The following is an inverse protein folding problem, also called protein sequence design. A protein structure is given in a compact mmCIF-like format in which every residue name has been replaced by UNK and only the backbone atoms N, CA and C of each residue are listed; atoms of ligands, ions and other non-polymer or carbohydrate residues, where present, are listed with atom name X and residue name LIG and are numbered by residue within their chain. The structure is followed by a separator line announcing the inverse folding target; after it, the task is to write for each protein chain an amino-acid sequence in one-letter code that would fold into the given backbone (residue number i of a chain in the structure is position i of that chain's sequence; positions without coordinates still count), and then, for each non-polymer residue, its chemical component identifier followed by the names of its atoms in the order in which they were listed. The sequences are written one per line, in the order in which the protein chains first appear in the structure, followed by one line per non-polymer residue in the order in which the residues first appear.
data_IF_846020768786
#
_entry.id   IF_846020768786
#
_cell.length_a   1.000
_cell.length_b   1.000
_cell.length_c   1.000
_cell.angle_alpha   90.00
_cell.angle_beta   90.00
_cell.angle_gamma   90.00
#
_symmetry.space_group_name_H-M   'P 1'
#
loop_
_entity.id
_entity.type
_entity.pdbx_description
1 polymer ?
#
# COMPACT_ATOMS: atom_id res chain seq x y z
N UNK A 1 -19.76 -8.27 10.82
CA UNK A 1 -18.72 -9.06 10.53
C UNK A 1 -18.41 -8.05 9.12
N UNK A 2 -17.46 -7.44 9.18
CA UNK A 2 -16.35 -7.11 7.99
C UNK A 2 -15.72 -8.03 7.52
N UNK A 3 -16.44 -8.52 6.31
CA UNK A 3 -16.18 -9.65 5.17
C UNK A 3 -14.86 -8.81 4.59
N UNK A 4 -14.13 -8.52 4.51
CA UNK A 4 -13.09 -7.94 3.94
C UNK A 4 -12.64 -8.14 2.85
N UNK A 5 -12.06 -7.17 1.78
CA UNK A 5 -12.28 -7.22 0.45
C UNK A 5 -11.26 -8.02 -0.62
N UNK A 6 -12.03 -8.83 -1.48
CA UNK A 6 -11.91 -9.90 -2.28
C UNK A 6 -10.20 -9.83 -1.96
N UNK A 7 -9.76 -11.38 -1.11
CA UNK A 7 -8.44 -11.77 -0.78
C UNK A 7 -7.74 -12.69 -1.85
N UNK A 8 -8.30 -12.00 -3.44
CA UNK A 8 -7.85 -12.50 -4.25
C UNK A 8 -6.09 -13.04 -4.43
N UNK A 9 -5.77 -14.44 -4.98
CA UNK A 9 -3.88 -14.74 -4.86
C UNK A 9 -3.29 -13.51 -5.81
N UNK A 10 -2.09 -13.34 -4.75
CA UNK A 10 -1.29 -12.58 -5.72
C UNK A 10 -0.83 -12.30 -7.47
N UNK A 11 -1.12 -14.14 -7.68
CA UNK A 11 -1.06 -14.86 -8.70
C UNK A 11 -2.31 -13.81 -9.84
N UNK A 12 -3.46 -14.08 -9.46
CA UNK A 12 -4.68 -13.83 -9.88
C UNK A 12 -4.57 -11.93 -10.23
N UNK A 13 -4.16 -11.45 -9.45
CA UNK A 13 -3.99 -9.56 -9.18
C UNK A 13 -3.13 -9.13 -10.54
N UNK A 14 -2.09 -9.94 -10.40
CA UNK A 14 -0.97 -9.98 -11.47
C UNK A 14 -1.47 -10.68 -13.14
N UNK A 15 -2.50 -11.37 -12.79
CA UNK A 15 -2.94 -11.76 -14.48
C UNK A 15 -3.97 -11.04 -14.66
N UNK A 16 -4.93 -10.36 -14.06
CA UNK A 16 -5.88 -9.21 -14.75
C UNK A 16 -5.27 -8.20 -14.95
N UNK A 17 -3.96 -7.82 -14.26
CA UNK A 17 -3.09 -6.39 -14.21
C UNK A 17 -2.82 -6.37 -16.03
N UNK A 18 -2.15 -7.47 -16.36
CA UNK A 18 -1.42 -8.04 -17.57
C UNK A 18 -2.34 -8.07 -18.65
N UNK A 19 -3.86 -8.76 -17.88
CA UNK A 19 -4.66 -8.20 -19.12
C UNK A 19 -5.40 -7.50 -19.64
N UNK A 20 -5.03 -5.86 -19.10
CA UNK A 20 -5.80 -4.92 -18.90
C UNK A 20 -5.29 -4.24 -20.24
N UNK A 21 -6.11 -3.48 -21.01
CA UNK A 21 -5.67 -2.85 -22.58
C UNK A 21 -4.41 -2.50 -21.87
N UNK A 22 -4.41 -0.81 -21.07
CA UNK A 22 -3.67 -0.35 -20.69
C UNK A 22 -2.34 -0.41 -20.64
N UNK A 23 -1.89 -1.92 -20.31
CA UNK A 23 -1.10 -2.60 -20.27
C UNK A 23 -0.48 -3.36 -21.39
N UNK A 24 -1.56 -3.64 -22.22
CA UNK A 24 -0.78 -4.43 -23.03
C UNK A 24 -0.70 -3.36 -24.31
N UNK A 25 -1.26 -2.12 -24.42
CA UNK A 25 -0.84 -0.90 -25.23
C UNK A 25 1.03 -0.41 -24.49
N UNK A 26 0.87 -0.42 -23.42
CA UNK A 26 2.35 -0.14 -22.73
C UNK A 26 3.32 -1.23 -22.97
N UNK A 27 3.07 -2.85 -23.10
CA UNK A 27 3.75 -3.40 -23.79
C UNK A 27 4.22 -3.76 -25.49
N UNK A 28 3.20 -3.37 -25.72
CA UNK A 28 3.43 -3.33 -27.34
C UNK A 28 4.38 -1.49 -27.75
N UNK A 29 4.30 -0.57 -27.08
CA UNK A 29 4.97 0.66 -26.80
C UNK A 29 6.53 0.16 -26.57
N UNK A 30 6.68 -0.59 -25.31
CA UNK A 30 8.31 -1.13 -24.79
C UNK A 30 8.65 -2.16 -26.23
N UNK A 31 7.63 -2.99 -27.05
CA UNK A 31 8.50 -3.48 -27.94
C UNK A 31 8.65 -2.88 -29.00
N UNK A 32 8.11 -1.94 -29.48
CA UNK A 32 8.57 -0.95 -30.62
C UNK A 32 9.99 -0.13 -30.11
N UNK A 33 9.77 0.64 -28.60
CA UNK A 33 11.59 1.22 -28.06
C UNK A 33 12.20 0.84 -28.34
N UNK A 34 12.21 -1.08 -27.13
CA UNK A 34 13.39 -1.11 -27.32
C UNK A 34 13.77 -2.19 -27.84
N UNK A 35 13.13 -2.43 -29.46
CA UNK A 35 13.05 -3.80 -30.45
C UNK A 35 13.22 -5.19 -29.75
N UNK A 36 12.03 -4.87 -28.79
CA UNK A 36 12.03 -6.99 -28.16
C UNK A 36 11.11 -7.41 -28.59
N UNK A 37 11.00 -9.32 -28.46
CA UNK A 37 9.74 -9.80 -28.87
C UNK A 37 8.59 -9.81 -27.85
N UNK A 38 7.51 -9.78 -28.43
CA UNK A 38 6.03 -9.87 -27.53
C UNK A 38 6.59 -11.12 -26.74
N UNK A 39 7.02 -11.96 -26.16
CA UNK A 39 7.69 -12.69 -25.16
C UNK A 39 8.13 -11.88 -24.29
N UNK A 40 9.35 -11.38 -24.92
CA UNK A 40 10.07 -10.39 -23.75
C UNK A 40 9.60 -9.18 -22.74
N UNK A 41 8.73 -8.59 -23.82
CA UNK A 41 8.20 -7.18 -23.14
C UNK A 41 7.16 -7.97 -22.51
N UNK A 42 6.27 -8.85 -22.46
CA UNK A 42 5.49 -9.50 -21.39
C UNK A 42 6.19 -9.93 -20.27
N UNK A 43 7.33 -10.50 -20.35
CA UNK A 43 8.27 -11.04 -19.09
C UNK A 43 8.72 -9.82 -18.36
N UNK A 44 9.26 -8.36 -19.08
CA UNK A 44 9.49 -7.39 -18.51
C UNK A 44 7.88 -7.02 -17.47
N UNK A 45 7.19 -6.82 -18.33
CA UNK A 45 5.74 -6.63 -17.62
C UNK A 45 5.46 -7.33 -16.48
N UNK A 46 5.80 -8.57 -16.61
CA UNK A 46 5.27 -9.71 -15.15
C UNK A 46 6.23 -9.58 -14.35
N UNK A 47 7.54 -9.12 -14.63
CA UNK A 47 8.24 -8.95 -13.90
C UNK A 47 8.28 -7.57 -12.97
N UNK A 48 7.88 -6.55 -13.35
CA UNK A 48 7.20 -4.97 -12.73
C UNK A 48 6.15 -5.88 -11.80
N UNK A 49 5.24 -6.42 -12.61
CA UNK A 49 3.62 -6.84 -11.89
C UNK A 49 3.93 -7.47 -10.34
N UNK A 50 4.62 -8.23 -10.55
CA UNK A 50 5.43 -9.21 -8.93
C UNK A 50 6.22 -8.34 -8.05
N UNK A 51 6.60 -7.18 -8.90
CA UNK A 51 8.09 -6.38 -8.04
C UNK A 51 6.66 -5.42 -7.22
N UNK A 52 5.73 -5.11 -7.68
CA UNK A 52 4.98 -3.82 -7.24
C UNK A 52 3.79 -5.11 -5.70
N UNK A 53 3.72 -6.10 -6.72
CA UNK A 53 2.02 -6.83 -6.45
C UNK A 53 2.59 -7.71 -4.60
N UNK A 54 1.36 -6.72 -3.77
CA UNK A 54 1.51 -7.42 -2.58
C UNK A 54 1.25 -8.71 -2.37
N UNK A 55 1.35 -9.80 -1.02
CA UNK A 55 1.23 -11.05 -1.20
C UNK A 55 0.37 -11.44 0.13
N UNK A 56 -1.00 -10.38 0.50
CA UNK A 56 -1.30 -10.75 1.64
C UNK A 56 -2.00 -11.92 2.12
N UNK A 57 -1.39 -12.07 3.42
CA UNK A 57 -2.33 -13.45 4.09
C UNK A 57 -3.05 -13.28 5.37
N UNK A 58 -4.25 -13.43 5.79
CA UNK A 58 -4.91 -13.28 6.60
C UNK A 58 -3.98 -14.00 7.72
N UNK A 59 -4.03 -15.46 7.89
CA UNK A 59 -3.53 -16.14 8.65
C UNK A 59 -1.95 -15.53 9.53
N UNK A 60 -1.28 -14.98 8.27
CA UNK A 60 0.20 -14.18 8.97
C UNK A 60 -0.47 -12.82 9.89
N UNK A 61 -1.30 -11.88 9.28
CA UNK A 61 -1.88 -11.13 9.92
C UNK A 61 -2.47 -11.73 11.70
N UNK A 62 -2.78 -12.47 11.77
CA UNK A 62 -3.32 -12.63 12.81
C UNK A 62 -2.36 -13.14 13.52
N UNK A 63 -1.33 -13.88 13.26
CA UNK A 63 -0.17 -14.04 13.73
C UNK A 63 0.47 -13.26 14.45
N UNK A 64 0.95 -12.34 13.35
CA UNK A 64 1.75 -10.60 13.44
C UNK A 64 0.88 -10.13 14.51
N UNK A 65 -0.21 -9.99 14.40
CA UNK A 65 -1.50 -8.97 15.84
C UNK A 65 -1.07 -9.50 17.12
N UNK A 66 -0.53 -10.81 17.35
CA UNK A 66 -0.69 -11.75 18.56
C UNK A 66 1.10 -10.96 18.98
N UNK A 67 1.64 -11.02 17.76
CA UNK A 67 3.39 -10.69 18.06
C UNK A 67 3.19 -9.34 18.64
N UNK A 68 2.85 -8.23 17.81
CA UNK A 68 2.27 -6.90 17.84
C UNK A 68 2.16 -6.87 19.10
N UNK A 69 1.03 -7.33 19.56
CA UNK A 69 0.03 -7.17 20.88
C UNK A 69 0.99 -7.60 22.19
N UNK A 70 1.89 -8.10 22.10
CA UNK A 70 2.95 -8.68 23.28
C UNK A 70 4.29 -7.43 22.91
N UNK A 71 4.64 -6.87 21.68
CA UNK A 71 6.16 -6.26 21.69
C UNK A 71 4.99 -4.47 22.44
N UNK A 72 4.52 -3.88 21.85
CA UNK A 72 3.53 -2.88 22.43
C UNK A 72 3.33 -2.82 23.88
N UNK A 73 2.75 -3.78 24.88
CA UNK A 73 2.37 -3.87 25.76
C UNK A 73 3.35 -4.16 26.80
N UNK A 74 4.89 -3.77 26.19
CA UNK A 74 6.02 -4.23 26.59
C UNK A 74 6.89 -3.15 26.41
N UNK A 75 7.20 -2.16 25.55
CA UNK A 75 7.50 -1.36 24.78
C UNK A 75 6.78 0.22 25.53
N UNK A 76 5.07 0.16 25.67
CA UNK A 76 4.97 1.04 25.51
C UNK A 76 3.54 0.73 26.59
N UNK A 77 3.19 1.54 27.82
CA UNK A 77 2.05 1.47 28.76
C UNK A 77 0.91 1.38 27.78
N UNK A 78 0.58 1.45 26.72
CA UNK A 78 -0.59 1.21 25.89
C UNK A 78 -0.48 2.25 24.66
N UNK A 79 -2.08 2.32 24.00
CA UNK A 79 -2.02 3.32 22.87
C UNK A 79 -3.14 3.78 23.23
N UNK A 80 -3.15 5.23 23.05
CA UNK A 80 -4.39 6.03 23.30
C UNK A 80 -5.21 6.47 21.78
N UNK A 81 -6.06 6.43 21.32
CA UNK A 81 -6.77 6.46 20.33
C UNK A 81 -7.26 7.47 20.66
N UNK A 82 -7.20 8.62 19.77
CA UNK A 82 -8.21 10.25 19.64
C UNK A 82 -8.65 10.09 17.74
N UNK A 83 -10.16 10.51 18.35
CA UNK A 83 -11.24 10.85 17.03
C UNK A 83 -11.19 9.44 16.57
N UNK A 84 -11.05 8.24 16.65
CA UNK A 84 -11.20 7.11 15.86
C UNK A 84 -12.49 6.91 15.39
N UNK A 85 -13.29 7.20 16.29
CA UNK A 85 -14.78 7.20 15.44
C UNK A 85 -15.14 8.27 14.78
N UNK A 86 -14.21 9.14 13.92
CA UNK A 86 -14.60 9.22 12.76
C UNK A 86 -14.21 8.65 11.91
N UNK A 87 -13.50 7.50 11.66
CA UNK A 87 -13.21 6.82 11.26
C UNK A 87 -14.47 5.53 11.21
N UNK A 88 -14.89 5.51 12.16
CA UNK A 88 -16.19 4.26 12.39
C UNK A 88 -17.27 5.16 11.56
N UNK A 89 -17.67 6.39 11.31
CA UNK A 89 -18.81 7.03 10.85
C UNK A 89 -18.14 7.16 9.06
N UNK A 90 -17.04 6.71 8.54
CA UNK A 90 -17.17 6.34 7.07
C UNK A 90 -17.87 5.58 6.45
N UNK A 91 -18.55 5.88 5.66
CA UNK A 91 -19.97 5.60 5.39
C UNK A 91 -19.40 3.72 4.40
N UNK A 92 -19.80 2.73 4.64
CA UNK A 92 -20.00 1.39 4.37
C UNK A 92 -19.60 1.47 2.78
N UNK A 93 -18.73 1.10 1.86
CA UNK A 93 -18.13 1.17 0.54
C UNK A 93 -17.18 1.85 0.29
N UNK A 94 -17.01 2.93 1.18
CA UNK A 94 -15.91 3.70 0.93
C UNK A 94 -14.63 3.33 0.61
N UNK A 95 -13.86 4.13 0.07
CA UNK A 95 -12.63 3.72 0.08
C UNK A 95 -11.56 4.07 0.70
N UNK A 96 -10.82 3.68 2.08
CA UNK A 96 -9.86 4.63 3.14
C UNK A 96 -8.36 4.38 2.15
N UNK A 97 -8.21 5.95 2.30
CA UNK A 97 -6.89 5.87 2.35
C UNK A 97 -6.20 6.60 3.23
N UNK A 98 -5.26 5.99 4.27
CA UNK A 98 -4.84 6.25 5.09
C UNK A 98 -3.74 7.06 5.03
N UNK A 99 -3.37 8.49 5.59
CA UNK A 99 -2.09 9.29 5.44
C UNK A 99 -1.59 9.33 6.78
N UNK A 100 -0.68 8.48 6.82
CA UNK A 100 -0.22 8.92 8.06
C UNK A 100 1.01 9.93 8.00
N UNK A 101 1.46 10.64 8.81
CA UNK A 101 2.72 11.01 9.19
C UNK A 101 3.67 9.83 9.68
N UNK A 102 5.24 10.71 8.72
CA UNK A 102 6.32 9.04 9.08
C UNK A 102 7.18 9.61 9.88
N UNK A 103 7.23 9.12 11.24
CA UNK A 103 8.31 9.36 12.58
C UNK A 103 9.25 7.87 12.96
N UNK A 104 8.47 6.51 12.56
CA UNK A 104 9.44 5.41 13.45
C UNK A 104 8.98 4.17 12.08
N UNK A 105 9.75 3.62 11.99
CA UNK A 105 9.61 1.77 11.50
C UNK A 105 8.54 1.07 11.88
N UNK A 106 8.14 1.66 13.00
CA UNK A 106 7.01 1.01 13.93
C UNK A 106 5.59 1.89 13.67
N UNK A 107 5.25 2.88 12.44
CA UNK A 107 4.28 3.41 12.60
C UNK A 107 3.35 2.63 11.89
N UNK A 108 3.94 2.22 10.28
CA UNK A 108 2.44 1.29 10.05
C UNK A 108 2.09 0.10 10.21
N UNK A 109 3.11 -0.35 11.36
CA UNK A 109 3.19 -1.78 12.30
C UNK A 109 1.88 -0.86 13.60
N UNK A 110 1.90 -0.08 13.73
CA UNK A 110 1.24 0.31 15.25
C UNK A 110 0.03 0.94 14.35
N UNK A 111 -0.35 1.43 13.04
CA UNK A 111 -1.49 1.41 11.95
C UNK A 111 -2.58 0.05 12.01
N UNK A 112 -1.80 -0.89 11.35
CA UNK A 112 -2.24 -1.97 10.86
C UNK A 112 -2.59 -2.55 12.13
N UNK A 113 -1.74 -2.60 13.36
CA UNK A 113 -2.24 -3.01 14.73
C UNK A 113 -3.73 -2.68 15.07
N UNK A 114 -3.52 -1.34 15.37
CA UNK A 114 -5.26 -0.70 15.83
C UNK A 114 -6.10 -0.96 15.17
N UNK A 115 -6.02 -0.61 13.70
CA UNK A 115 -7.06 -0.79 12.66
C UNK A 115 -7.81 -2.32 12.40
N UNK A 116 -6.64 -3.38 12.99
CA UNK A 116 -7.26 -4.38 12.62
C UNK A 116 -7.66 -5.26 13.98
N UNK A 117 -7.50 -4.33 15.23
CA UNK A 117 -8.01 -4.40 16.73
C UNK A 117 -9.37 -4.17 17.23
N UNK A 118 -9.59 -3.12 15.80
CA UNK A 118 -10.84 -2.18 15.92
C UNK A 118 -11.38 -2.67 14.94
N UNK A 119 -11.54 -4.15 14.16
CA UNK A 119 -12.54 -5.04 13.45
C UNK A 119 -12.12 -4.08 12.03
N UNK A 120 -11.52 -3.37 11.96
CA UNK A 120 -10.65 -3.12 10.36
C UNK A 120 -10.14 -3.83 9.33
N UNK A 121 -10.14 -3.90 8.57
CA UNK A 121 -9.36 -4.38 7.73
C UNK A 121 -7.89 -4.03 7.56
N UNK A 122 -6.55 -4.66 7.42
CA UNK A 122 -5.19 -3.88 7.71
C UNK A 122 -5.37 -3.30 5.73
N UNK A 123 -4.41 -2.25 6.26
CA UNK A 123 -4.85 -1.39 4.76
C UNK A 123 -3.64 -1.79 4.02
N UNK A 124 -3.20 -1.78 2.58
CA UNK A 124 -2.37 -2.13 2.05
C UNK A 124 -1.58 -1.08 1.85
N UNK A 125 -0.34 -1.25 1.88
CA UNK A 125 0.70 -0.34 2.72
C UNK A 125 1.70 0.04 1.23
N UNK A 126 1.83 0.91 1.15
CA UNK A 126 3.10 1.55 -0.10
C UNK A 126 4.22 1.35 0.78
N UNK A 127 5.28 0.81 0.14
CA UNK A 127 6.17 0.63 0.17
C UNK A 127 7.54 0.89 -0.61
N UNK A 128 8.83 1.66 -0.13
CA UNK A 128 9.53 1.69 -0.52
C UNK A 128 10.50 0.46 -1.90
N UNK A 129 10.60 0.62 -2.73
CA UNK A 129 11.47 -0.45 -3.67
C UNK A 129 12.42 -1.18 -2.67
N UNK A 130 13.31 -0.08 -1.97
CA UNK A 130 14.42 -0.86 -1.12
C UNK A 130 13.85 -1.68 -0.11
N UNK A 131 12.98 -1.60 0.41
CA UNK A 131 12.34 -2.30 1.57
C UNK A 131 11.95 -3.72 1.14
N UNK A 132 12.15 -4.01 -0.77
CA UNK A 132 11.90 -5.10 -0.95
C UNK A 132 13.41 -6.42 -1.37
N UNK A 133 13.97 -6.64 -0.21
CA UNK A 133 15.11 -6.95 0.25
C UNK A 133 14.33 -9.05 0.18
N UNK A 134 15.30 -9.50 0.08
CA UNK A 134 14.91 -11.24 0.07
C UNK A 134 14.92 -11.41 2.14
N UNK A 135 13.49 -12.43 2.07
CA UNK A 135 13.03 -12.35 3.51
C UNK A 135 12.40 -11.70 3.89
N UNK A 136 12.82 -9.95 4.43
CA UNK A 136 11.69 -8.71 4.43
C UNK A 136 10.83 -8.65 3.76
N UNK A 137 11.20 -8.07 2.26
CA UNK A 137 10.56 -7.86 1.22
C UNK A 137 9.17 -8.87 1.48
N UNK A 138 9.24 -10.29 1.71
CA UNK A 138 8.61 -11.39 1.08
C UNK A 138 7.76 -11.33 2.58
N UNK A 139 7.94 -10.82 3.83
CA UNK A 139 7.49 -10.89 5.16
C UNK A 139 6.51 -9.58 4.91
N UNK A 140 7.14 -8.49 4.87
CA UNK A 140 6.29 -7.14 4.59
C UNK A 140 5.29 -6.82 3.96
N UNK A 141 5.22 -8.09 2.82
CA UNK A 141 3.94 -8.56 1.23
C UNK A 141 2.80 -9.39 1.94
N UNK A 142 3.51 -10.28 3.19
CA UNK A 142 2.22 -11.32 3.61
C UNK A 142 1.71 -9.98 4.43
N UNK A 143 2.09 -9.00 4.91
CA UNK A 143 1.46 -7.96 5.70
C UNK A 143 0.53 -6.91 5.01
N UNK A 144 0.43 -7.28 4.07
CA UNK A 144 -0.44 -6.40 2.79
C UNK A 144 0.84 -5.34 1.96
N UNK A 145 2.05 -5.23 2.63
CA UNK A 145 2.98 -4.26 1.27
C UNK A 145 3.05 -4.39 0.15
N UNK A 146 2.67 -3.76 -1.25
CA UNK A 146 3.13 -3.45 -2.17
C UNK A 146 4.34 -2.57 -2.30
N UNK A 147 5.15 -2.57 -3.01
CA UNK A 147 6.02 -1.58 -3.37
C UNK A 147 6.62 -0.98 -4.63
N UNK A 148 6.96 0.40 -4.50
CA UNK A 148 6.95 1.22 -5.79
C UNK A 148 8.40 1.29 -5.69
N UNK A 149 9.05 2.07 -6.76
CA UNK A 149 10.06 2.99 -7.32
C UNK A 149 9.85 3.96 -6.91
N UNK A 150 11.24 5.05 -6.35
CA UNK A 150 11.11 6.47 -6.04
C UNK A 150 11.09 7.07 -7.40
N UNK A 151 10.97 6.48 -8.61
CA UNK A 151 10.85 7.16 -9.76
C UNK A 151 10.17 6.65 -10.78
N UNK A 152 8.90 6.73 -11.23
CA UNK A 152 8.69 6.08 -12.27
C UNK A 152 9.16 7.05 -13.81
N UNK A 153 9.74 8.50 -13.80
CA UNK A 153 10.30 8.80 -15.15
C UNK A 153 11.37 7.86 -15.98
N UNK A 154 10.70 8.13 -17.16
CA UNK A 154 11.24 7.53 -18.09
C UNK A 154 10.67 5.84 -18.44
N UNK A 155 9.87 5.51 -17.41
CA UNK A 155 9.59 4.01 -17.83
C UNK A 155 7.71 4.07 -17.74
N UNK A 156 7.42 3.80 -19.28
CA UNK A 156 5.80 4.14 -19.10
C UNK A 156 5.15 2.77 -18.77
N UNK A 157 5.97 1.62 -19.31
CA UNK A 157 5.56 0.28 -18.98
C UNK A 157 4.86 0.15 -17.88
N UNK A 158 6.11 0.44 -16.76
CA UNK A 158 6.28 0.37 -15.33
C UNK A 158 5.09 0.95 -14.63
N UNK A 159 4.89 2.41 -15.14
CA UNK A 159 3.61 3.19 -14.68
C UNK A 159 2.35 2.85 -14.74
N UNK A 160 2.26 1.94 -16.23
CA UNK A 160 0.76 1.91 -16.42
C UNK A 160 0.78 0.10 -15.51
N UNK A 161 1.66 -0.65 -15.38
CA UNK A 161 1.50 -1.62 -14.73
C UNK A 161 1.11 -1.10 -13.15
N UNK A 162 1.98 -0.55 -12.65
CA UNK A 162 1.54 0.31 -11.41
C UNK A 162 -0.07 1.19 -11.53
N UNK A 163 -0.33 1.88 -11.68
CA UNK A 163 -1.60 2.73 -11.85
C UNK A 163 -2.96 1.88 -11.97
N UNK A 164 -2.44 0.62 -13.45
CA UNK A 164 -3.83 -0.43 -13.22
C UNK A 164 -3.73 -1.13 -11.80
N UNK A 165 -2.60 -1.74 -11.36
CA UNK A 165 -2.18 -2.48 -9.71
C UNK A 165 -3.20 -1.80 -8.66
N UNK A 166 -2.80 -0.81 -8.82
CA UNK A 166 -3.12 0.69 -7.66
C UNK A 166 -4.83 0.73 -7.46
N UNK A 167 -5.41 0.90 -9.09
CA UNK A 167 -6.85 1.02 -9.27
C UNK A 167 -7.12 -0.04 -8.93
N UNK A 168 -6.77 -0.94 -9.41
CA UNK A 168 -7.41 -2.46 -9.11
C UNK A 168 -7.87 -2.94 -7.64
N UNK A 169 -6.70 -2.25 -6.69
CA UNK A 169 -7.09 -2.30 -5.42
C UNK A 169 -8.25 -1.63 -4.96
N UNK A 170 -7.66 -0.25 -5.44
CA UNK A 170 -9.04 0.83 -4.99
C UNK A 170 -10.62 0.45 -5.25
N UNK A 171 -10.52 -0.10 -6.54
CA UNK A 171 -11.83 -0.76 -7.27
C UNK A 171 -12.00 -1.69 -6.40
N UNK A 172 -11.41 -2.42 -5.67
CA UNK A 172 -11.69 -4.11 -4.52
C UNK A 172 -12.24 -3.70 -3.57
N UNK A 173 -12.20 -2.01 -2.92
CA UNK A 173 -12.16 -2.04 -1.80
C UNK A 173 -11.24 -2.10 -0.76
N UNK A 174 -10.27 -2.74 -1.42
CA UNK A 174 -8.82 -2.63 -0.39
C UNK A 174 -8.20 -1.08 0.52
N UNK A 175 -8.39 -0.40 1.59
CA UNK A 175 -7.82 0.36 2.19
C UNK A 175 -6.35 0.20 1.97
N UNK A 176 -6.15 1.53 1.65
CA UNK A 176 -4.71 1.63 1.03
C UNK A 176 -3.65 3.21 1.94
N UNK A 177 -2.58 2.65 2.68
CA UNK A 177 -1.76 3.30 3.47
C UNK A 177 -1.06 3.95 2.49
N UNK A 178 -0.08 5.36 2.56
CA UNK A 178 1.31 5.89 1.83
C UNK A 178 1.28 7.20 2.93
N UNK A 179 2.81 7.15 3.33
CA UNK A 179 3.38 8.66 4.10
C UNK A 179 3.37 9.46 3.17
N UNK A 180 2.62 10.34 3.02
CA UNK A 180 2.53 11.65 2.24
C UNK A 180 3.69 12.27 2.20
N UNK A 181 4.24 12.76 3.28
CA UNK A 181 5.83 12.93 3.43
C UNK A 181 6.88 12.10 2.49
N UNK A 182 6.93 11.03 2.25
CA UNK A 182 7.37 10.50 1.12
C UNK A 182 9.44 9.97 2.08
N UNK A 183 9.23 9.92 3.02
CA UNK A 183 9.97 9.61 4.02
C UNK A 183 10.09 10.19 5.32
N UNK A 184 11.03 9.18 6.52
CA UNK A 184 10.89 9.33 7.86
C UNK A 184 11.20 10.68 8.20
N UNK A 185 10.20 11.30 8.96
CA UNK A 185 11.01 12.64 9.89
C UNK A 185 12.02 12.33 11.04
N UNK A 186 13.34 12.88 10.83
CA UNK A 186 14.39 12.52 12.34
C UNK A 186 14.45 13.43 13.19
N UNK A 187 13.18 14.94 12.91
CA UNK A 187 13.40 15.47 13.82
C UNK A 187 12.14 15.50 14.95
N UNK A 188 11.20 15.03 14.18
CA UNK A 188 10.09 15.03 14.76
C UNK A 188 8.66 15.78 13.90
N UNK A 189 9.34 16.50 13.22
CA UNK A 189 8.65 17.59 12.66
C UNK A 189 8.12 16.98 11.26
N UNK A 190 6.72 17.35 10.75
CA UNK A 190 6.40 17.35 9.87
C UNK A 190 6.98 17.68 8.96
N UNK A 191 7.55 17.05 7.48
CA UNK A 191 8.24 17.00 6.73
C UNK A 191 7.15 17.83 5.31
N UNK A 192 7.76 18.19 4.68
CA UNK A 192 7.16 18.67 3.65
C UNK A 192 5.97 17.49 2.31
N UNK A 193 4.89 17.29 2.35
CA UNK A 193 4.44 16.23 1.89
C UNK A 193 4.88 16.46 -0.32
N UNK A 194 4.43 15.00 -0.24
CA UNK A 194 4.85 14.33 -1.88
C UNK A 194 3.79 14.09 -2.42
N UNK A 195 3.28 14.80 -3.43
CA UNK A 195 1.91 15.01 -4.03
C UNK A 195 1.80 13.53 -4.87
N UNK A 196 3.06 12.58 -5.51
CA UNK A 196 2.69 11.63 -6.09
C UNK A 196 1.73 10.72 -5.80
N UNK A 197 1.80 10.00 -4.72
CA UNK A 197 1.20 8.78 -4.39
C UNK A 197 -0.75 9.99 -4.27
N UNK A 198 -0.74 10.81 -3.86
CA UNK A 198 -1.97 11.76 -3.67
C UNK A 198 -2.56 11.58 -5.38
N UNK A 199 -1.63 12.39 -6.10
CA UNK A 199 -1.84 12.77 -7.91
C UNK A 199 -2.33 11.11 -8.22
N UNK A 200 -1.54 10.31 -8.04
CA UNK A 200 -2.00 8.82 -8.40
C UNK A 200 -3.41 8.31 -7.43
N UNK A 201 -3.61 8.33 -6.68
CA UNK A 201 -4.89 8.57 -5.78
C UNK A 201 -5.97 9.07 -6.68
N UNK A 202 -6.61 10.48 -6.94
CA UNK A 202 -6.82 10.78 -7.80
C UNK A 202 -7.34 10.56 -8.70
N UNK A 203 -6.08 10.46 -9.77
CA UNK A 203 -6.32 10.00 -11.15
C UNK A 203 -6.68 8.75 -11.10
N UNK A 204 -6.49 7.79 -10.52
CA UNK A 204 -7.10 6.23 -9.94
C UNK A 204 -8.92 6.89 -10.16
N UNK A 205 -9.05 7.27 -9.23
CA UNK A 205 -10.66 7.14 -9.12
C UNK A 205 -10.98 7.89 -9.89
N UNK A 206 -10.46 9.34 -10.72
CA UNK A 206 -10.76 10.06 -11.84
C UNK A 206 -11.04 9.17 -13.14
N UNK A 207 -10.34 8.00 -13.03
CA UNK A 207 -10.60 6.76 -14.25
C UNK A 207 -11.53 5.99 -14.13
N UNK A 208 -11.97 5.34 -12.66
CA UNK A 208 -12.71 4.45 -12.64
C UNK A 208 -13.48 5.08 -11.38
N UNK A 209 -14.42 5.79 -11.24
CA UNK A 209 -15.01 6.27 -10.31
C UNK A 209 -16.29 4.98 -9.43
N UNK A 210 -15.39 3.87 -8.81
CA UNK A 210 -15.92 3.11 -8.54
C UNK A 210 -17.05 2.63 -6.84
N UNK A 211 -15.73 3.44 -6.10
CA UNK A 211 -16.50 3.78 -4.76
C UNK A 211 -16.27 5.04 -4.32
N UNK A 212 -16.39 6.29 -3.37
CA UNK A 212 -16.15 7.16 -2.89
C UNK A 212 -14.77 7.09 -2.01
N UNK A 213 -13.99 8.14 -2.28
CA UNK A 213 -12.45 7.39 -1.31
C UNK A 213 -12.63 9.25 -0.35
N UNK A 214 -12.29 8.51 0.98
CA UNK A 214 -11.98 9.08 1.97
C UNK A 214 -10.65 8.90 2.20
N UNK A 215 -9.94 10.16 2.51
CA UNK A 215 -8.48 10.34 3.10
C UNK A 215 -8.65 10.49 4.85
N UNK A 216 -8.10 9.39 4.90
CA UNK A 216 -7.85 9.95 6.87
C UNK A 216 -6.30 10.13 7.52
N UNK A 217 -6.02 11.33 7.67
CA UNK A 217 -4.70 11.86 8.42
C UNK A 217 -4.61 11.03 9.58
N UNK A 218 -3.28 10.50 9.70
CA UNK A 218 -3.07 10.01 10.73
C UNK A 218 -1.92 10.77 11.75
N UNK A 219 -2.07 10.64 12.69
CA UNK A 219 -0.49 11.23 13.70
C UNK A 219 -0.76 10.71 14.29
N UNK A 220 0.99 10.38 14.95
CA UNK A 220 2.21 9.49 15.50
C UNK A 220 2.34 10.01 16.95
N UNK A 221 1.82 10.43 17.78
CA UNK A 221 2.46 10.76 19.35
C UNK A 221 3.66 9.45 19.90
N UNK A 222 4.58 9.93 20.21
CA UNK A 222 5.03 8.87 20.78
C UNK A 222 6.13 9.73 22.23
N UNK A 223 5.55 9.15 23.03
CA UNK A 223 6.76 9.35 24.93
C UNK A 223 8.11 9.35 24.15
N UNK A 224 8.41 8.22 23.92
CA UNK A 224 9.42 7.76 23.57
C UNK A 224 9.96 7.01 22.43
N UNK A 225 10.58 7.46 21.44
CA UNK A 225 10.86 6.54 19.76
C UNK A 225 11.96 5.76 20.07
N UNK A 226 11.80 4.28 20.40
CA UNK A 226 12.55 3.07 20.17
C UNK A 226 13.95 3.39 19.03
N UNK A 227 13.89 3.87 18.60
CA UNK A 227 14.51 4.11 16.93
C UNK A 227 15.13 5.68 17.37
N UNK A 228 16.35 5.57 18.07
CA UNK A 228 16.94 6.83 18.28
C UNK A 228 18.13 6.92 17.92
#
# INVERSE_FOLDING_TARGET
ATIGPDLSHRRTIVAQVLRTQIVREAVRDEMKARNLSRRDALKVARGYAYEIAANYSHPFVVFMSGVLGRLWNRLYDGVELANFSSLESVEDGAEVIYAPCHRSHMDYLLLSYVVYHKGFAVPHIAAGINLNMPVIGSFLRRGGAFFLRRSFSGNALYTAVFMKYFGLMMARGHSIEYFIEGGRSRTGRLMQPKTGMLAMTVRSYLREPTRPVVFVPVYFGYERLVEG
#
